data_IF_251214131273
#
_entry.id   IF_251214131273
#
_cell.length_a   1.000
_cell.length_b   1.000
_cell.length_c   1.000
_cell.angle_alpha   90.00
_cell.angle_beta   90.00
_cell.angle_gamma   90.00
#
_symmetry.space_group_name_H-M   'P 1'
#
loop_
_entity.id
_entity.type
_entity.pdbx_description
1 polymer ?
#
# COMPACT_ATOMS: atom_id res chain seq x y z
N UNK A 1 -28.48 13.99 9.77
CA UNK A 1 -27.16 14.98 9.38
C UNK A 1 -26.43 14.76 9.54
N UNK A 2 -25.44 14.81 10.72
CA UNK A 2 -24.27 14.64 11.16
C UNK A 2 -23.36 13.89 10.29
N UNK A 3 -23.87 12.53 9.45
CA UNK A 3 -22.99 12.25 8.73
C UNK A 3 -22.72 12.71 7.03
N UNK A 4 -23.59 13.11 6.52
CA UNK A 4 -23.61 13.79 5.79
C UNK A 4 -22.52 15.00 5.50
N UNK A 5 -22.39 16.29 6.78
CA UNK A 5 -21.44 16.92 6.96
C UNK A 5 -19.92 16.03 7.12
N UNK A 6 -20.03 15.05 7.58
CA UNK A 6 -18.43 14.32 7.87
C UNK A 6 -17.95 14.08 6.02
N UNK A 7 -18.61 12.90 5.25
CA UNK A 7 -18.02 12.78 4.09
C UNK A 7 -17.87 14.15 3.20
N UNK A 8 -18.84 15.06 3.06
CA UNK A 8 -18.78 16.28 2.58
C UNK A 8 -17.28 16.96 2.84
N UNK A 9 -16.55 16.90 3.97
CA UNK A 9 -15.82 17.60 4.78
C UNK A 9 -13.82 16.12 4.60
N UNK A 10 -14.36 15.27 4.77
CA UNK A 10 -13.74 14.20 4.03
C UNK A 10 -13.01 14.11 2.82
N UNK A 11 -14.17 13.88 1.92
CA UNK A 11 -13.85 14.26 0.11
C UNK A 11 -14.21 15.67 -0.36
N UNK A 12 -13.35 16.64 0.53
CA UNK A 12 -13.63 18.01 0.09
C UNK A 12 -12.81 18.23 -1.63
N UNK A 13 -13.47 18.74 -2.27
CA UNK A 13 -12.40 19.23 -3.46
C UNK A 13 -10.99 19.60 -3.14
N UNK A 14 -10.78 20.43 -1.76
CA UNK A 14 -9.42 20.72 -1.40
C UNK A 14 -8.67 19.71 -0.88
N UNK A 15 -9.34 18.62 -0.38
CA UNK A 15 -8.83 17.87 -0.07
C UNK A 15 -8.03 16.52 -1.19
N UNK A 16 -8.71 16.65 -2.31
CA UNK A 16 -8.36 15.72 -3.60
C UNK A 16 -7.45 16.58 -4.16
N UNK A 17 -7.66 17.63 -4.18
CA UNK A 17 -6.52 18.41 -5.22
C UNK A 17 -5.01 18.72 -3.69
N UNK A 18 -4.83 18.57 -2.79
CA UNK A 18 -3.90 18.16 -2.09
C UNK A 18 -3.28 17.25 -2.16
N UNK A 19 -3.82 15.95 -2.35
CA UNK A 19 -3.52 14.52 -2.16
C UNK A 19 -2.85 14.64 -4.18
N UNK A 20 -3.77 15.26 -4.74
CA UNK A 20 -3.18 15.24 -6.34
C UNK A 20 -1.99 15.82 -6.58
N UNK A 21 -1.56 16.99 -5.68
CA UNK A 21 -0.50 17.50 -5.45
C UNK A 21 0.69 16.97 -4.75
N UNK A 22 0.07 16.40 -4.27
CA UNK A 22 1.11 15.33 -3.08
C UNK A 22 1.84 14.31 -4.27
N UNK A 23 0.86 13.57 -5.27
CA UNK A 23 1.11 12.65 -6.38
C UNK A 23 2.13 13.40 -7.06
N UNK A 24 1.56 14.33 -7.74
CA UNK A 24 2.32 15.21 -8.63
C UNK A 24 4.05 15.87 -7.94
N UNK A 25 3.81 16.24 -7.00
CA UNK A 25 5.45 16.05 -6.56
C UNK A 25 5.97 14.93 -5.79
N UNK A 26 5.52 13.94 -6.03
CA UNK A 26 5.82 12.43 -5.58
C UNK A 26 6.93 12.42 -7.25
N UNK A 27 6.04 12.25 -8.22
CA UNK A 27 6.14 12.15 -9.17
C UNK A 27 7.11 12.71 -9.91
N UNK A 28 7.48 14.02 -10.05
CA UNK A 28 8.31 14.56 -9.64
C UNK A 28 9.32 14.44 -9.25
N UNK A 29 9.78 14.25 -7.97
CA UNK A 29 10.89 13.31 -7.17
C UNK A 29 11.21 12.00 -7.67
N UNK A 30 10.19 10.90 -8.20
CA UNK A 30 10.56 9.75 -8.56
C UNK A 30 11.59 10.23 -10.01
N UNK A 31 11.17 11.21 -10.90
CA UNK A 31 11.61 11.12 -12.15
C UNK A 31 12.80 12.14 -11.94
N UNK A 32 13.37 12.79 -11.02
CA UNK A 32 14.31 13.92 -10.36
C UNK A 32 15.42 12.59 -10.06
N UNK A 33 15.09 11.64 -9.12
CA UNK A 33 15.65 10.42 -8.63
C UNK A 33 16.29 9.28 -9.51
N UNK A 34 15.64 9.17 -10.50
CA UNK A 34 15.36 8.57 -11.79
C UNK A 34 16.69 8.63 -12.78
N UNK A 35 16.50 10.28 -12.92
CA UNK A 35 17.65 10.80 -14.17
C UNK A 35 18.94 10.85 -13.12
N UNK A 36 19.05 11.48 -12.33
CA UNK A 36 20.27 11.48 -11.53
C UNK A 36 20.85 9.47 -11.75
N UNK A 37 19.94 9.02 -11.69
CA UNK A 37 20.47 7.62 -11.62
C UNK A 37 20.29 7.16 -10.31
N UNK A 38 19.97 7.63 -9.58
CA UNK A 38 20.03 7.49 -7.86
C UNK A 38 19.24 6.39 -7.53
N UNK A 39 17.91 5.94 -8.42
CA UNK A 39 17.35 5.06 -8.16
C UNK A 39 17.03 3.79 -9.52
N UNK A 40 16.50 2.69 -8.85
CA UNK A 40 16.38 1.72 -10.06
C UNK A 40 14.88 0.89 -10.08
N UNK A 41 14.06 1.48 -8.88
CA UNK A 41 12.85 0.51 -8.50
C UNK A 41 12.20 1.53 -7.42
N UNK A 42 10.79 0.78 -7.34
CA UNK A 42 9.94 1.44 -6.51
C UNK A 42 8.90 0.63 -5.80
N UNK A 43 9.38 0.80 -4.14
CA UNK A 43 8.49 -0.86 -3.45
C UNK A 43 7.34 0.17 -2.88
N UNK A 44 6.46 -0.13 -2.94
CA UNK A 44 5.19 -0.37 -2.63
C UNK A 44 5.17 -1.22 -1.59
N UNK A 45 4.94 -0.69 0.16
CA UNK A 45 5.36 -1.50 0.95
C UNK A 45 3.91 -1.52 1.40
N UNK A 46 2.87 -0.75 2.10
CA UNK A 46 0.98 -0.82 2.35
C UNK A 46 0.09 -0.53 1.04
N UNK A 47 -0.68 -1.13 1.70
CA UNK A 47 -2.16 -0.86 0.91
C UNK A 47 -2.51 0.87 0.83
N UNK A 48 -2.00 1.35 2.06
CA UNK A 48 -2.61 2.44 1.76
C UNK A 48 -1.59 3.28 0.94
N UNK A 49 -0.59 2.76 0.95
CA UNK A 49 -0.10 3.69 -0.88
C UNK A 49 -0.18 2.83 -2.20
N UNK A 50 -1.11 2.11 -2.25
CA UNK A 50 -1.62 1.59 -3.26
C UNK A 50 -1.95 2.63 -4.13
N UNK A 51 -3.58 3.74 -3.76
CA UNK A 51 -4.20 4.47 -4.21
C UNK A 51 -3.17 5.80 -4.54
N UNK A 52 -1.96 6.03 -3.56
CA UNK A 52 -1.18 7.21 -3.72
C UNK A 52 -0.39 6.52 -5.05
N UNK A 53 0.27 5.58 -4.75
CA UNK A 53 0.74 4.94 -6.65
C UNK A 53 0.06 4.73 -7.86
N UNK A 54 -1.29 5.05 -7.54
CA UNK A 54 -1.91 5.03 -8.88
C UNK A 54 -2.14 6.73 -9.44
N UNK A 55 -2.32 7.68 -8.52
CA UNK A 55 -2.25 9.48 -8.77
C UNK A 55 -0.89 9.77 -8.71
N UNK A 56 0.34 9.21 -8.66
CA UNK A 56 1.92 9.18 -9.11
C UNK A 56 1.81 8.81 -10.63
N UNK A 57 1.23 7.19 -11.19
CA UNK A 57 1.12 6.48 -12.40
C UNK A 57 0.26 7.89 -12.61
N UNK A 58 -0.99 8.06 -12.70
CA UNK A 58 -1.50 9.29 -13.36
C UNK A 58 -0.68 10.62 -14.10
N UNK A 59 0.04 11.34 -12.56
CA UNK A 59 0.89 11.90 -12.70
C UNK A 59 1.84 11.99 -14.12
N UNK A 60 2.78 10.58 -14.10
CA UNK A 60 3.44 10.54 -14.77
C UNK A 60 3.31 10.39 -16.71
N UNK A 61 2.02 10.16 -16.82
CA UNK A 61 1.20 10.09 -17.86
C UNK A 61 1.87 11.34 -19.03
N UNK A 62 2.79 10.79 -19.92
CA UNK A 62 3.27 11.23 -21.17
C UNK A 62 4.79 11.43 -20.90
N UNK A 63 5.30 11.02 -19.98
CA UNK A 63 6.69 11.07 -18.86
C UNK A 63 7.37 9.90 -19.40
N UNK A 64 8.96 10.12 -19.69
CA UNK A 64 10.04 8.96 -20.32
C UNK A 64 9.94 8.11 -19.01
N UNK A 65 9.48 8.69 -17.74
CA UNK A 65 9.27 7.78 -16.45
C UNK A 65 8.24 6.28 -16.61
N UNK A 66 7.42 7.04 -16.87
CA UNK A 66 5.98 6.14 -17.43
C UNK A 66 5.93 5.10 -18.44
N UNK A 67 7.01 5.78 -19.29
CA UNK A 67 7.14 4.18 -20.37
C UNK A 67 8.04 3.30 -19.84
N UNK A 68 8.88 3.52 -18.95
CA UNK A 68 9.91 1.95 -18.66
C UNK A 68 9.35 2.03 -17.25
N UNK A 69 8.34 2.29 -16.90
CA UNK A 69 8.04 2.01 -15.83
C UNK A 69 7.06 0.03 -15.68
N UNK A 70 7.75 -0.85 -15.55
CA UNK A 70 7.19 -2.04 -15.07
C UNK A 70 6.45 -2.34 -13.71
N UNK A 71 4.73 -2.21 -14.02
CA UNK A 71 4.03 -2.61 -13.43
C UNK A 71 3.14 -3.98 -13.49
N UNK A 72 3.59 -4.92 -12.40
CA UNK A 72 2.91 -6.41 -12.16
C UNK A 72 1.31 -6.07 -12.78
N UNK A 73 0.94 -7.06 -13.67
CA UNK A 73 -0.25 -7.09 -13.86
C UNK A 73 -1.66 -7.60 -12.56
N UNK A 74 -1.03 -7.85 -11.73
CA UNK A 74 -1.92 -8.61 -10.75
C UNK A 74 -2.15 -7.40 -10.12
N UNK A 75 -1.48 -5.95 -10.25
CA UNK A 75 -2.00 -4.67 -9.55
C UNK A 75 -3.08 -3.92 -10.37
N UNK A 76 -3.37 -4.65 -11.48
CA UNK A 76 -4.75 -4.00 -12.17
C UNK A 76 -4.41 -2.72 -12.39
N UNK A 77 -3.52 -1.63 -12.73
CA UNK A 77 -2.97 -0.51 -13.01
C UNK A 77 -3.78 -0.59 -14.53
N UNK A 78 -4.32 0.57 -15.10
CA UNK A 78 -4.98 0.47 -16.56
C UNK A 78 -3.56 1.66 -17.22
N UNK A 79 -3.57 0.63 -18.35
CA UNK A 79 -2.26 1.44 -19.35
C UNK A 79 -0.84 1.13 -18.94
N UNK A 80 -0.65 0.07 -18.02
CA UNK A 80 0.61 0.27 -17.34
C UNK A 80 1.37 -1.33 -18.18
N UNK A 81 2.74 -1.25 -18.52
CA UNK A 81 3.32 -2.37 -19.00
C UNK A 81 4.10 -2.97 -17.91
N UNK A 82 3.58 -4.46 -18.20
CA UNK A 82 5.00 -5.39 -17.46
C UNK A 82 6.42 -5.19 -18.01
N UNK A 83 6.57 -4.55 -18.90
CA UNK A 83 7.99 -5.05 -19.60
C UNK A 83 9.26 -3.67 -19.40
N UNK A 84 8.57 -2.85 -18.88
CA UNK A 84 9.80 -1.59 -18.20
C UNK A 84 10.85 -1.80 -17.40
N UNK A 85 11.68 -1.14 -17.86
CA UNK A 85 13.13 -1.21 -16.91
C UNK A 85 12.97 -0.89 -15.27
N UNK A 86 12.22 -0.22 -15.08
CA UNK A 86 11.98 0.83 -13.70
C UNK A 86 11.08 -0.88 -12.95
N UNK A 87 11.25 -1.31 -12.22
CA UNK A 87 9.76 -2.46 -11.44
C UNK A 87 9.44 -1.66 -10.41
N UNK A 88 7.69 -1.71 -10.32
CA UNK A 88 7.19 -1.20 -9.36
C UNK A 88 7.18 -2.84 -8.57
N UNK A 89 7.54 -3.04 -7.25
CA UNK A 89 7.50 -4.45 -6.39
C UNK A 89 6.65 -3.85 -4.82
N UNK A 90 5.12 -4.39 -5.45
CA UNK A 90 4.49 -4.23 -4.33
C UNK A 90 4.66 -5.00 -3.23
N UNK A 91 5.12 -4.75 -1.80
CA UNK A 91 5.41 -6.21 -0.74
C UNK A 91 4.30 -5.64 0.53
N UNK A 92 3.69 -7.13 1.25
CA UNK A 92 2.69 -7.11 1.78
C UNK A 92 2.93 -6.90 2.82
N UNK A 93 3.52 -5.30 3.51
CA UNK A 93 3.52 -4.81 5.00
C UNK A 93 2.45 -3.99 5.45
N UNK A 94 1.26 -4.59 5.82
CA UNK A 94 0.25 -4.53 6.16
C UNK A 94 0.17 -3.49 7.66
N UNK A 95 -0.12 -2.48 8.17
CA UNK A 95 -0.28 -2.16 9.21
C UNK A 95 -1.47 -2.22 10.33
N UNK A 96 -2.93 -2.64 9.71
CA UNK A 96 -4.21 -3.11 10.06
C UNK A 96 -4.40 -4.37 10.05
N UNK A 97 -3.66 -5.10 11.18
CA UNK A 97 -4.20 -6.45 11.36
C UNK A 97 -5.28 -6.40 12.30
N UNK A 98 -6.43 -7.88 11.82
CA UNK A 98 -7.29 -7.98 12.46
C UNK A 98 -6.87 -9.34 12.94
N UNK A 99 -6.54 -9.92 14.34
CA UNK A 99 -6.46 -11.00 14.98
C UNK A 99 -7.49 -11.35 15.89
N UNK A 100 -8.57 -12.31 16.12
CA UNK A 100 -9.27 -12.04 16.77
C UNK A 100 -8.62 -12.32 18.77
N UNK A 101 -9.14 -12.04 19.64
CA UNK A 101 -8.49 -12.20 20.82
C UNK A 101 -8.08 -13.72 21.21
N UNK A 102 -8.47 -14.38 21.05
CA UNK A 102 -8.75 -15.94 21.23
C UNK A 102 -7.29 -16.54 20.60
N UNK A 103 -7.16 -16.21 19.40
CA UNK A 103 -5.67 -16.44 19.00
C UNK A 103 -4.84 -15.49 19.17
N UNK A 104 -4.67 -14.48 19.25
CA UNK A 104 -3.66 -13.44 20.14
C UNK A 104 -3.44 -14.41 21.21
N UNK A 105 -4.08 -14.61 22.05
CA UNK A 105 -3.58 -15.49 23.47
C UNK A 105 -2.88 -17.05 23.43
N UNK A 106 -3.48 -17.12 22.21
CA UNK A 106 -2.36 -18.48 21.87
C UNK A 106 -1.27 -18.24 21.19
N UNK A 107 -1.11 -16.81 20.99
CA UNK A 107 0.46 -16.45 20.20
C UNK A 107 1.51 -15.83 21.29
N UNK A 108 0.80 -15.33 22.94
CA UNK A 108 1.09 -14.80 24.03
C UNK A 108 1.87 -13.74 23.78
N UNK A 109 1.01 -12.80 22.57
CA UNK A 109 1.61 -11.79 22.16
C UNK A 109 0.65 -10.96 22.14
N UNK A 110 0.90 -9.52 22.32
CA UNK A 110 -0.12 -8.23 22.13
C UNK A 110 -0.23 -8.17 20.59
N UNK A 111 -1.40 -7.27 19.68
CA UNK A 111 -1.26 -7.34 18.64
C UNK A 111 -0.42 -6.45 18.10
N UNK A 112 -0.25 -5.39 18.75
CA UNK A 112 1.33 -4.59 18.51
C UNK A 112 2.63 -5.21 17.89
N UNK A 113 2.66 -6.24 18.70
CA UNK A 113 4.01 -7.40 18.99
C UNK A 113 3.66 -8.16 17.48
N UNK A 114 2.41 -8.92 17.44
CA UNK A 114 2.16 -9.52 15.96
C UNK A 114 2.33 -8.06 14.66
N UNK A 115 1.97 -7.43 14.87
CA UNK A 115 1.95 -6.27 13.75
C UNK A 115 4.06 -5.73 13.34
N UNK A 116 3.76 -5.45 14.74
CA UNK A 116 5.79 -5.17 14.19
C UNK A 116 6.40 -6.36 13.74
N UNK A 117 6.28 -7.70 13.76
CA UNK A 117 6.47 -9.43 13.30
C UNK A 117 6.19 -9.48 11.99
N UNK A 118 5.04 -8.43 11.43
CA UNK A 118 4.51 -8.58 9.96
C UNK A 118 5.73 -7.66 9.33
N UNK A 119 6.13 -6.80 10.09
CA UNK A 119 6.52 -5.27 9.53
C UNK A 119 8.43 -6.28 9.28
N UNK A 120 8.60 -6.56 10.57
CA UNK A 120 10.10 -7.42 10.25
C UNK A 120 10.52 -8.06 9.31
N UNK A 121 9.30 -9.35 9.07
CA UNK A 121 9.00 -10.03 7.92
C UNK A 121 9.20 -9.44 6.72
N UNK A 122 8.04 -8.93 6.33
CA UNK A 122 8.20 -8.13 4.95
C UNK A 122 9.67 -7.28 4.67
N UNK A 123 9.94 -6.81 5.71
CA UNK A 123 11.46 -6.05 5.66
C UNK A 123 12.87 -6.81 5.58
N UNK A 124 12.27 -7.77 6.21
CA UNK A 124 13.56 -9.42 5.55
C UNK A 124 12.64 -9.42 4.19
N UNK A 125 11.59 -9.77 3.56
CA UNK A 125 11.78 -10.17 2.52
C UNK A 125 12.09 -9.20 1.44
N UNK A 126 11.63 -7.66 1.78
CA UNK A 126 12.55 -6.43 0.94
C UNK A 126 14.48 -7.05 0.66
N UNK A 127 15.02 -7.10 2.20
CA UNK A 127 16.52 -7.36 1.86
C UNK A 127 16.25 -8.88 0.85
N UNK A 128 15.42 -9.45 0.89
CA UNK A 128 16.05 -10.38 0.05
C UNK A 128 16.48 -10.03 -1.68
N UNK A 129 15.40 -9.07 -1.80
CA UNK A 129 15.03 -8.50 -3.23
C UNK A 129 16.39 -8.02 -3.40
N UNK A 130 17.40 -7.83 -2.74
CA UNK A 130 18.50 -7.24 -3.31
C UNK A 130 19.76 -8.36 -3.88
N UNK A 131 19.12 -9.52 -3.68
CA UNK A 131 19.85 -10.82 -3.99
C UNK A 131 19.12 -11.51 -5.24
N UNK A 132 20.32 -11.88 -6.02
CA UNK A 132 19.97 -12.62 -6.93
C UNK A 132 18.89 -13.57 -6.75
N UNK A 133 17.78 -14.21 -8.06
CA UNK A 133 17.07 -15.07 -8.29
C UNK A 133 17.30 -16.76 -7.74
N UNK A 134 19.02 -16.83 -7.36
CA UNK A 134 18.99 -17.91 -7.25
C UNK A 134 19.36 -18.21 -5.74
N UNK A 135 20.05 -17.00 -5.28
CA UNK A 135 20.36 -17.19 -3.56
C UNK A 135 19.03 -16.68 -3.08
N UNK A 136 17.78 -15.55 -3.48
CA UNK A 136 16.49 -15.75 -3.16
C UNK A 136 15.92 -17.23 -2.78
N UNK A 137 16.07 -17.75 -3.73
CA UNK A 137 15.14 -19.03 -3.86
C UNK A 137 15.63 -20.29 -2.83
N UNK A 138 17.13 -20.14 -2.09
CA UNK A 138 17.33 -20.68 -1.10
C UNK A 138 17.38 -20.30 0.15
N UNK A 139 16.59 -19.34 0.29
CA UNK A 139 16.44 -18.30 1.81
C UNK A 139 15.20 -19.43 2.08
N UNK A 140 14.99 -19.64 3.36
CA UNK A 140 14.11 -20.83 3.83
C UNK A 140 12.59 -19.56 4.11
N UNK A 141 13.16 -18.65 4.22
CA UNK A 141 11.47 -17.32 4.05
C UNK A 141 11.21 -17.34 2.78
N UNK A 142 11.89 -16.50 2.30
CA UNK A 142 11.37 -16.57 0.51
C UNK A 142 10.75 -17.73 0.05
N UNK A 143 11.27 -19.21 0.40
CA UNK A 143 10.49 -20.09 -0.06
C UNK A 143 9.47 -20.46 1.02
N UNK A 144 9.12 -20.18 1.76
CA UNK A 144 7.99 -19.82 2.73
C UNK A 144 6.67 -19.42 2.04
N UNK A 145 7.08 -17.67 1.61
CA UNK A 145 6.69 -16.70 0.78
C UNK A 145 5.96 -17.46 -0.20
N UNK A 146 6.90 -18.24 -1.18
CA UNK A 146 6.93 -18.67 -2.22
C UNK A 146 5.16 -19.64 -2.24
N UNK A 147 5.63 -20.72 -1.07
CA UNK A 147 4.94 -21.88 -0.87
C UNK A 147 3.46 -21.37 -0.30
N UNK A 148 3.59 -19.75 0.32
CA UNK A 148 2.32 -19.19 0.97
C UNK A 148 2.09 -18.86 -0.63
N UNK A 149 2.05 -18.22 -1.52
CA UNK A 149 1.43 -17.78 -2.58
C UNK A 149 0.96 -18.89 -3.51
N UNK A 150 1.82 -19.68 -3.86
CA UNK A 150 1.60 -21.18 -4.85
C UNK A 150 0.53 -22.59 -4.07
N UNK A 151 0.79 -22.52 -3.04
CA UNK A 151 0.15 -23.75 -2.83
C UNK A 151 -1.15 -23.35 -1.75
N UNK A 152 -1.16 -22.18 -1.07
CA UNK A 152 -2.25 -21.46 -0.53
C UNK A 152 -3.04 -20.49 -0.22
N UNK A 153 -2.61 -20.39 -1.63
CA UNK A 153 -3.20 -19.14 -2.42
C UNK A 153 -4.01 -19.27 -3.88
N UNK A 154 -3.12 -20.09 -4.60
CA UNK A 154 -2.88 -20.52 -5.82
C UNK A 154 -2.56 -19.16 -6.78
N UNK A 155 -1.39 -18.58 -6.32
CA UNK A 155 -1.11 -17.12 -7.40
C UNK A 155 0.13 -17.54 -7.91
N UNK A 156 0.57 -18.39 -8.32
CA UNK A 156 1.71 -19.06 -9.15
C UNK A 156 2.10 -17.88 -10.28
N UNK A 157 1.63 -17.35 -10.86
CA UNK A 157 2.33 -16.06 -11.34
C UNK A 157 2.96 -15.06 -10.52
N UNK A 158 2.23 -14.42 -9.70
CA UNK A 158 2.55 -13.93 -8.62
C UNK A 158 4.73 -14.48 -7.86
N UNK A 159 4.11 -15.45 -7.44
CA UNK A 159 5.24 -16.55 -6.90
C UNK A 159 6.59 -16.17 -7.90
N UNK A 160 5.88 -16.21 -9.41
CA UNK A 160 6.74 -16.66 -10.95
C UNK A 160 7.26 -15.15 -10.89
N UNK A 161 6.96 -13.68 -10.27
CA UNK A 161 7.04 -12.63 -10.86
C UNK A 161 8.37 -11.74 -9.54
N UNK A 162 8.22 -12.20 -8.51
CA UNK A 162 9.17 -12.23 -6.90
C UNK A 162 10.44 -13.13 -7.32
N UNK A 163 10.50 -14.19 -7.85
CA UNK A 163 11.49 -15.05 -8.27
C UNK A 163 12.13 -14.52 -9.23
N UNK A 164 11.45 -14.01 -10.60
CA UNK A 164 12.01 -13.19 -11.60
C UNK A 164 12.82 -11.87 -11.44
N UNK A 165 11.98 -11.40 -10.53
CA UNK A 165 13.00 -10.18 -10.27
C UNK A 165 14.41 -9.92 -10.36
N UNK A 166 14.79 -8.79 -11.14
CA UNK A 166 16.02 -8.86 -11.10
C UNK A 166 16.29 -7.91 -9.35
N UNK A 167 17.89 -8.28 -9.30
CA UNK A 167 18.20 -7.57 -8.03
C UNK A 167 17.98 -6.13 -7.47
N UNK A 168 17.63 -5.44 -6.66
CA UNK A 168 17.07 -3.88 -6.67
C UNK A 168 18.74 -3.84 -6.13
N UNK A 169 18.96 -2.45 -6.41
CA UNK A 169 20.55 -2.07 -6.14
C UNK A 169 20.08 -0.54 -5.03
N UNK A 170 19.12 0.15 -5.55
CA UNK A 170 18.48 1.47 -4.61
C UNK A 170 16.65 2.07 -4.99
N UNK A 171 16.28 1.10 -4.70
CA UNK A 171 15.05 1.40 -4.44
C UNK A 171 14.39 2.29 -4.22
N UNK A 172 13.14 3.21 -4.53
CA UNK A 172 12.72 4.11 -3.34
C UNK A 172 11.42 3.41 -2.89
N UNK A 173 11.33 3.61 -1.34
CA UNK A 173 10.50 2.86 -0.95
C UNK A 173 8.90 4.35 -0.40
N UNK A 174 7.91 4.04 -0.76
CA UNK A 174 6.54 5.03 -1.26
C UNK A 174 6.00 4.43 -0.21
N UNK A 175 5.42 5.25 1.33
CA UNK A 175 4.29 4.91 1.88
C UNK A 175 3.40 6.27 2.34
N UNK A 176 2.84 6.11 3.06
CA UNK A 176 1.47 6.98 4.18
C UNK A 176 1.96 6.82 5.09
N UNK A 177 2.28 8.06 5.85
CA UNK A 177 2.51 8.44 6.98
C UNK A 177 1.66 9.31 7.71
N UNK A 178 0.58 8.15 8.49
CA UNK A 178 -0.45 8.75 9.10
C UNK A 178 0.00 9.34 10.61
N UNK A 179 0.82 8.39 11.76
CA UNK A 179 1.18 8.35 12.98
C UNK A 179 2.96 8.27 12.99
N UNK A 180 3.41 8.12 11.22
CA UNK A 180 4.82 7.82 11.46
C UNK A 180 5.83 6.45 12.03
N UNK A 181 5.07 6.12 12.86
CA UNK A 181 4.99 4.73 12.98
C UNK A 181 5.54 3.40 12.23
N UNK A 182 4.70 3.43 11.32
CA UNK A 182 4.87 1.83 10.45
C UNK A 182 6.30 1.94 9.61
N UNK A 183 5.91 3.37 9.01
CA UNK A 183 7.44 3.74 7.85
C UNK A 183 8.61 3.45 8.72
N UNK A 184 8.80 4.40 9.93
CA UNK A 184 10.11 4.70 11.00
C UNK A 184 10.41 2.59 11.17
N UNK A 185 9.17 2.14 11.74
CA UNK A 185 9.82 0.33 11.74
C UNK A 185 10.10 -0.40 10.68
N UNK A 186 9.78 -0.20 9.31
CA UNK A 186 10.17 -0.55 8.27
C UNK A 186 11.31 -0.03 8.43
N UNK A 187 11.79 0.98 7.97
CA UNK A 187 13.33 1.49 7.81
C UNK A 187 14.03 0.71 8.65
N UNK A 188 14.00 0.91 10.27
CA UNK A 188 14.89 0.23 11.38
C UNK A 188 14.89 -1.16 10.79
N UNK A 189 13.96 -2.26 10.20
CA UNK A 189 14.05 -3.27 10.02
C UNK A 189 14.73 -3.97 9.14
N UNK A 190 14.62 -3.01 7.79
CA UNK A 190 15.44 -2.78 7.05
C UNK A 190 16.84 -2.83 7.01
N UNK A 191 17.34 -1.63 7.86
CA UNK A 191 18.76 -1.83 8.29
C UNK A 191 19.30 -2.67 9.59
N UNK A 192 18.78 -3.67 9.86
CA UNK A 192 18.71 -4.47 10.29
C UNK A 192 19.21 -5.59 9.39
N UNK A 193 18.67 -5.33 8.14
CA UNK A 193 18.94 -6.49 7.47
C UNK A 193 19.47 -5.80 5.94
N UNK A 194 20.75 -5.01 6.45
CA UNK A 194 21.40 -4.48 5.50
C UNK A 194 20.99 -3.39 4.78
N UNK A 195 19.66 -2.90 4.20
CA UNK A 195 19.25 -2.27 3.35
C UNK A 195 19.31 -1.08 4.36
N UNK A 196 19.90 -0.18 3.89
CA UNK A 196 20.58 1.34 4.52
C UNK A 196 19.79 2.45 4.15
N UNK A 197 19.11 3.25 4.95
CA UNK A 197 18.33 4.28 3.98
C UNK A 197 19.55 5.34 3.99
N UNK A 198 19.14 5.81 2.75
CA UNK A 198 20.41 7.07 1.97
C UNK A 198 21.69 6.76 1.36
N UNK A 199 21.87 4.96 1.60
CA UNK A 199 23.01 4.05 0.85
C UNK A 199 22.24 3.70 0.01
N UNK A 200 21.97 2.58 -0.39
CA UNK A 200 21.03 1.43 -0.63
C UNK A 200 19.62 1.74 -1.08
N UNK A 201 18.66 3.02 -0.22
CA UNK A 201 17.31 3.22 0.07
C UNK A 201 16.81 4.55 0.00
N UNK A 202 15.81 4.69 -1.21
CA UNK A 202 15.69 6.49 -0.14
C UNK A 202 13.81 6.13 -0.33
N UNK A 203 13.70 7.11 0.87
CA UNK A 203 12.58 6.82 1.52
C UNK A 203 11.70 7.93 0.58
N UNK A 204 9.85 7.54 0.72
CA UNK A 204 9.21 9.02 -0.05
C UNK A 204 7.70 8.70 0.91
N UNK A 205 7.76 9.65 1.83
CA UNK A 205 6.49 9.87 2.58
C UNK A 205 5.44 10.29 2.51
N UNK A 206 4.29 10.13 2.19
CA UNK A 206 3.05 11.16 2.21
C UNK A 206 2.85 11.63 3.73
N UNK A 207 2.25 12.85 3.97
CA UNK A 207 2.23 12.98 5.43
C UNK A 207 0.60 13.43 5.89
N UNK A 208 0.04 12.38 6.21
CA UNK A 208 -1.35 13.13 6.67
C UNK A 208 -1.76 14.27 7.22
N UNK A 209 -2.79 15.31 7.38
CA UNK A 209 -2.82 16.78 8.04
C UNK A 209 -1.45 17.28 8.40
N UNK A 210 -0.61 17.95 7.46
CA UNK A 210 0.63 17.93 7.18
C UNK A 210 1.37 17.95 8.16
N UNK A 211 1.50 16.41 8.64
CA UNK A 211 2.16 16.07 10.09
C UNK A 211 1.80 16.56 11.24
N UNK A 212 0.85 17.08 11.30
CA UNK A 212 0.26 17.09 12.62
C UNK A 212 -0.17 15.72 13.35
N UNK A 213 -0.48 15.05 13.12
CA UNK A 213 -0.88 13.34 13.51
C UNK A 213 0.45 12.49 13.69
N UNK A 214 1.60 12.88 13.26
CA UNK A 214 3.09 12.57 13.66
C UNK A 214 3.04 12.76 14.79
N UNK A 215 3.77 11.44 15.93
CA UNK A 215 3.92 11.34 16.85
C UNK A 215 5.36 11.90 16.99
N UNK A 216 5.60 12.88 17.90
CA UNK A 216 6.99 13.27 18.73
C UNK A 216 7.93 12.70 18.02
N UNK A 217 8.67 10.96 18.92
CA UNK A 217 9.26 10.47 18.31
C UNK A 217 9.90 9.90 16.90
N UNK A 218 8.94 9.58 16.16
CA UNK A 218 8.96 9.49 14.97
C UNK A 218 9.26 10.51 14.39
N UNK A 219 8.94 12.35 14.49
CA UNK A 219 9.06 12.93 13.91
C UNK A 219 10.26 14.20 13.78
N UNK A 220 10.77 13.79 14.95
CA UNK A 220 11.98 14.18 14.80
C UNK A 220 13.25 13.82 14.22
N UNK A 221 13.01 12.28 13.65
CA UNK A 221 14.04 11.12 13.07
C UNK A 221 13.43 11.61 11.89
N UNK A 222 12.24 11.81 11.46
CA UNK A 222 12.54 11.85 10.07
C UNK A 222 12.43 13.58 9.30
N UNK A 223 12.37 14.20 10.27
CA UNK A 223 12.93 15.75 9.86
C UNK A 223 14.74 15.71 9.95
N UNK A 224 15.58 14.44 10.76
CA UNK A 224 16.51 14.42 10.58
C UNK A 224 16.91 13.30 9.27
N UNK A 225 15.77 12.84 8.63
CA UNK A 225 16.43 12.09 7.17
C UNK A 225 16.27 12.92 5.94
N UNK A 226 14.97 13.34 6.68
CA UNK A 226 14.83 14.72 5.35
C UNK A 226 15.77 15.76 5.17
N UNK A 227 16.47 15.85 6.33
CA UNK A 227 17.77 17.10 6.10
C UNK A 227 18.83 16.39 5.73
N UNK A 228 19.07 15.04 5.37
CA UNK A 228 20.65 14.60 4.84
C UNK A 228 20.15 13.97 3.60
N UNK A 229 18.79 14.26 3.36
CA UNK A 229 18.71 14.05 1.73
C UNK A 229 17.86 12.86 1.61
N UNK A 230 17.97 11.52 2.59
CA UNK A 230 17.65 10.33 2.67
C UNK A 230 16.14 10.29 2.58
N UNK A 231 15.02 11.03 2.80
CA UNK A 231 13.62 10.86 3.06
C UNK A 231 13.04 12.15 2.17
N UNK A 232 11.87 12.42 1.18
CA UNK A 232 11.02 13.22 0.92
C UNK A 232 9.49 13.31 2.14
N UNK A 233 9.65 14.49 2.72
CA UNK A 233 8.11 14.21 2.97
C UNK A 233 7.24 14.90 2.54
N UNK A 234 6.18 14.60 2.14
CA UNK A 234 5.40 15.64 1.32
C UNK A 234 4.21 15.52 1.74
N UNK A 235 3.94 16.89 2.33
CA UNK A 235 2.61 16.79 3.28
C UNK A 235 1.21 17.00 2.58
N UNK A 236 0.40 16.48 2.35
CA UNK A 236 -0.87 16.65 2.10
C UNK A 236 -2.26 16.76 3.29
N UNK A 237 -3.01 17.43 3.22
CA UNK A 237 -4.23 18.20 4.04
C UNK A 237 -5.08 16.62 4.51
N UNK A 238 -5.31 15.59 3.86
CA UNK A 238 -5.85 14.75 4.21
C UNK A 238 -5.64 13.31 3.44
N UNK A 239 -4.94 12.36 3.94
CA UNK A 239 -5.35 10.85 3.44
C UNK A 239 -6.32 10.30 3.55
N UNK A 240 -6.87 10.00 2.37
CA UNK A 240 -8.72 9.56 2.39
C UNK A 240 -8.94 8.25 2.61
N UNK A 241 -7.84 7.58 1.83
CA UNK A 241 -8.19 5.88 1.94
C UNK A 241 -7.81 5.33 3.08
N UNK A 242 -7.05 5.67 3.85
CA UNK A 242 -5.83 4.64 4.90
C UNK A 242 -7.21 4.83 6.10
N UNK A 243 -6.98 3.85 6.96
CA UNK A 243 -8.10 3.74 8.46
C UNK A 243 -9.64 3.79 7.58
N UNK A 244 -9.99 3.51 6.20
CA UNK A 244 -11.30 3.81 6.30
C UNK A 244 -11.65 2.67 5.35
N UNK A 245 -10.95 1.21 5.73
CA UNK A 245 -11.34 -0.05 5.42
C UNK A 245 -11.47 -0.21 3.80
N UNK A 246 -11.10 -1.80 3.70
CA UNK A 246 -10.81 -1.62 1.82
C UNK A 246 -11.75 -0.86 0.39
N UNK A 247 -12.62 -0.46 0.75
CA UNK A 247 -13.50 0.25 -0.28
C UNK A 247 -12.68 1.16 -0.65
N UNK A 248 -11.52 2.03 -0.38
CA UNK A 248 -11.08 3.07 -0.84
C UNK A 248 -9.49 2.69 -1.17
N UNK A 249 -9.32 1.60 -0.75
CA UNK A 249 -7.68 0.65 -1.37
C UNK A 249 -7.65 -0.06 -2.07
N UNK A 250 -8.77 -0.46 -2.91
CA UNK A 250 -8.80 -1.50 -4.05
C UNK A 250 -8.00 -2.71 -3.86
N UNK A 251 -7.10 -2.82 -2.58
CA UNK A 251 -6.63 -3.78 -2.07
C UNK A 251 -6.98 -3.80 -0.72
N UNK A 252 -7.08 -5.60 -0.35
CA UNK A 252 -7.30 -6.18 0.80
C UNK A 252 -5.87 -7.10 1.46
N UNK A 253 -5.40 -6.67 2.77
CA UNK A 253 -4.27 -7.50 3.11
C UNK A 253 -5.36 -9.21 3.63
N UNK A 254 -4.57 -9.90 3.16
CA UNK A 254 -4.85 -11.67 3.93
C UNK A 254 -4.01 -11.92 4.62
N UNK A 255 -4.48 -12.18 5.66
CA UNK A 255 -3.74 -12.64 7.07
C UNK A 255 -3.42 -14.24 7.22
N UNK A 256 -2.54 -15.29 7.71
CA UNK A 256 -3.01 -16.45 8.07
C UNK A 256 -2.04 -16.86 8.72
N UNK A 257 -3.11 -15.80 10.23
CA UNK A 257 -2.53 -16.39 11.54
C UNK A 257 -2.09 -17.68 11.90
N UNK A 258 -2.80 -18.93 11.72
CA UNK A 258 -2.39 -20.33 12.00
C UNK A 258 -0.85 -20.88 11.31
N UNK A 259 -0.75 -20.23 10.14
CA UNK A 259 0.16 -20.98 9.40
C UNK A 259 1.33 -19.73 9.81
N UNK A 260 0.84 -18.52 9.82
CA UNK A 260 2.03 -17.76 10.74
C UNK A 260 2.49 -18.46 12.18
N UNK A 261 1.80 -18.76 13.02
CA UNK A 261 1.81 -19.40 14.41
C UNK A 261 3.11 -20.77 14.35
N UNK A 262 2.35 -21.80 13.26
CA UNK A 262 3.31 -22.96 12.98
C UNK A 262 4.51 -22.63 12.61
N UNK A 263 4.60 -21.86 11.19
CA UNK A 263 5.92 -21.37 11.07
C UNK A 263 6.88 -20.68 11.89
N UNK A 264 6.27 -19.97 12.66
CA UNK A 264 7.07 -19.69 13.90
C UNK A 264 7.58 -20.27 14.81
N UNK A 265 6.98 -21.28 15.13
CA UNK A 265 7.83 -22.44 15.99
C UNK A 265 8.53 -23.04 15.02
N UNK A 266 8.56 -23.66 13.99
CA UNK A 266 9.59 -24.45 12.85
C UNK A 266 10.69 -23.65 12.34
N UNK A 267 10.59 -22.11 11.72
CA UNK A 267 11.90 -21.70 11.45
C UNK A 267 12.19 -20.52 12.43
N UNK A 268 13.92 -20.65 12.41
CA UNK A 268 14.65 -19.32 12.83
C UNK A 268 14.60 -18.01 12.14
N UNK A 269 13.76 -17.34 11.85
CA UNK A 269 13.43 -16.45 10.80
C UNK A 269 12.25 -15.85 10.92
N UNK A 270 12.05 -14.70 10.61
CA UNK A 270 10.88 -13.88 10.73
C UNK A 270 9.66 -14.14 9.41
N UNK A 271 9.17 -14.97 9.86
CA UNK A 271 7.88 -15.53 9.03
C UNK A 271 6.65 -14.49 9.10
N UNK A 272 6.07 -13.73 8.15
CA UNK A 272 4.54 -13.39 8.48
C UNK A 272 3.86 -14.06 7.28
N UNK A 273 3.01 -14.73 7.08
CA UNK A 273 1.98 -15.22 5.99
C UNK A 273 0.66 -13.46 5.99
N UNK A 274 1.18 -12.97 5.68
CA UNK A 274 0.72 -12.02 4.62
C UNK A 274 0.73 -11.04 3.63
N UNK A 275 -0.86 -11.30 2.77
CA UNK A 275 -0.27 -11.13 1.50
C UNK A 275 -1.75 -10.04 0.79
N UNK A 276 -1.51 -9.75 -0.44
CA UNK A 276 -2.35 -8.84 -0.59
C UNK A 276 -3.40 -9.30 -1.82
N UNK A 277 -4.76 -8.72 -2.33
CA UNK A 277 -5.02 -9.05 -3.35
C UNK A 277 -6.28 -7.91 -3.37
N UNK A 278 -5.78 -7.94 -4.96
CA UNK A 278 -6.59 -6.18 -5.75
C UNK A 278 -8.42 -7.17 -5.13
N UNK A 279 -9.52 -6.30 -4.88
CA UNK A 279 -10.20 -6.50 -4.34
C UNK A 279 -11.13 -7.52 -6.18
N UNK A 280 -11.85 -8.37 -5.18
CA UNK A 280 -12.14 -9.14 -7.07
C UNK A 280 -13.16 -8.81 -7.27
N UNK A 281 -13.58 -9.23 -8.47
CA UNK A 281 -14.84 -8.33 -9.09
C UNK A 281 -15.85 -8.98 -8.74
N UNK A 282 -16.31 -9.76 -7.85
CA UNK A 282 -16.97 -10.22 -6.58
C UNK A 282 -17.94 -11.40 -7.59
N UNK A 283 -17.31 -12.26 -8.74
CA UNK A 283 -18.14 -13.12 -9.13
C UNK A 283 -18.22 -14.23 -8.46
N UNK A 284 -16.97 -14.36 -8.31
CA UNK A 284 -16.79 -16.01 -7.78
C UNK A 284 -17.17 -16.16 -6.05
N UNK A 285 -17.88 -15.15 -5.28
CA UNK A 285 -18.15 -15.53 -3.86
C UNK A 285 -19.57 -16.58 -4.54
N UNK A 286 -19.82 -17.43 -3.57
CA UNK A 286 -21.15 -18.16 -2.62
C UNK A 286 -22.12 -17.71 -2.59
N UNK A 287 -22.13 -16.13 -2.05
CA UNK A 287 -22.74 -15.49 -0.37
C UNK A 287 -22.88 -14.58 -1.81
N UNK A 288 -24.19 -14.15 -1.99
CA UNK A 288 -24.75 -12.97 -2.71
C UNK A 288 -24.72 -11.77 -1.84
N UNK A 289 -24.96 -11.55 -0.54
CA UNK A 289 -24.41 -10.88 0.39
C UNK A 289 -23.23 -10.06 -0.13
N UNK A 290 -22.56 -11.27 -0.11
CA UNK A 290 -20.95 -11.15 -0.04
C UNK A 290 -20.30 -10.20 -1.54
N UNK A 291 -20.99 -10.75 -2.22
CA UNK A 291 -20.89 -10.66 -3.93
C UNK A 291 -21.24 -8.63 -4.27
N UNK A 292 -22.55 -8.69 -3.71
CA UNK A 292 -23.09 -7.12 -3.55
C UNK A 292 -22.25 -6.27 -2.92
N UNK A 293 -21.66 -6.68 -1.95
CA UNK A 293 -20.62 -6.05 -1.21
C UNK A 293 -19.35 -5.68 -1.62
N UNK A 294 -18.76 -6.68 -2.05
CA UNK A 294 -17.48 -6.65 -3.01
C UNK A 294 -18.02 -5.85 -4.54
N UNK A 295 -18.80 -5.76 -4.74
CA UNK A 295 -19.66 -4.54 -5.88
C UNK A 295 -19.34 -3.66 -5.69
N UNK A 296 -19.78 -3.06 -4.26
CA UNK A 296 -19.94 -1.57 -4.13
C UNK A 296 -18.57 -1.53 -3.89
N UNK A 297 -17.25 -1.70 -3.28
CA UNK A 297 -16.40 -1.66 -2.94
C UNK A 297 -15.70 -1.29 -3.83
N UNK A 298 -15.93 -2.34 -5.28
CA UNK A 298 -15.23 -2.16 -6.55
C UNK A 298 -15.91 -0.58 -6.73
N UNK A 299 -17.15 -0.11 -6.83
CA UNK A 299 -17.57 1.09 -7.26
C UNK A 299 -17.02 2.15 -6.27
N UNK A 300 -17.15 2.20 -4.98
CA UNK A 300 -16.36 3.35 -4.35
C UNK A 300 -14.94 3.00 -4.79
N UNK A 301 -14.15 2.55 -4.75
CA UNK A 301 -12.77 2.56 -4.93
C UNK A 301 -12.72 3.11 -6.98
N UNK A 302 -13.49 2.85 -7.83
CA UNK A 302 -13.36 3.52 -8.80
C UNK A 302 -13.62 4.87 -8.76
N UNK A 303 -14.71 5.40 -8.52
CA UNK A 303 -15.13 6.90 -8.19
C UNK A 303 -13.89 7.32 -7.71
N UNK A 304 -13.49 6.80 -6.51
CA UNK A 304 -12.67 7.72 -6.22
C UNK A 304 -10.93 7.84 -6.44
N UNK A 305 -10.93 6.94 -7.54
CA UNK A 305 -9.58 6.52 -8.41
C UNK A 305 -10.31 7.88 -9.32
N UNK A 306 -10.97 7.87 -10.29
CA UNK A 306 -11.53 9.04 -10.96
C UNK A 306 -11.40 10.17 -10.16
N UNK A 307 -11.78 10.49 -9.13
CA UNK A 307 -11.79 11.44 -8.56
C UNK A 307 -10.30 12.13 -8.21
N UNK A 308 -9.49 11.14 -7.65
CA UNK A 308 -7.91 11.33 -8.12
C UNK A 308 -7.72 11.93 -9.03
N UNK A 309 -7.81 11.10 -9.94
CA UNK A 309 -6.98 11.28 -11.63
C UNK A 309 -7.70 12.83 -12.41
N UNK A 310 -9.44 12.62 -12.09
CA UNK A 310 -9.49 14.56 -11.79
C UNK A 310 -8.61 15.35 -11.46
N UNK A 311 -8.31 14.75 -10.65
CA UNK A 311 -7.63 16.40 -9.47
C UNK A 311 -6.38 16.57 -9.85
N UNK A 312 -5.19 15.39 -10.23
CA UNK A 312 -4.13 15.37 -11.11
C UNK A 312 -3.97 15.87 -12.31
N UNK A 313 -4.99 15.75 -12.72
CA UNK A 313 -5.63 16.31 -14.15
C UNK A 313 -5.87 17.87 -14.08
N UNK A 314 -5.94 18.21 -13.51
CA UNK A 314 -6.64 19.74 -12.66
C UNK A 314 -5.24 20.35 -12.68
N UNK A 315 -4.63 19.84 -11.37
CA UNK A 315 -3.24 20.42 -10.58
C UNK A 315 -2.53 20.17 -11.89
N UNK A 316 -2.17 19.61 -12.66
CA UNK A 316 -1.35 19.46 -14.00
C UNK A 316 -1.74 20.32 -15.47
N UNK A 317 -3.02 21.29 -15.03
CA UNK A 317 -3.16 21.81 -16.50
C UNK A 317 -4.18 20.91 -17.87
N UNK A 318 -4.46 19.80 -17.21
CA UNK A 318 -4.85 18.67 -18.30
C UNK A 318 -6.44 18.95 -18.53
N UNK A 319 -7.04 18.70 -17.28
CA UNK A 319 -8.65 19.17 -17.07
C UNK A 319 -9.03 20.18 -16.19
N UNK A 320 -10.63 20.39 -16.75
CA UNK A 320 -11.22 21.05 -15.43
C UNK A 320 -11.42 20.20 -14.53
N UNK A 321 -12.43 21.33 -13.51
CA UNK A 321 -12.88 21.36 -12.31
C UNK A 321 -14.27 20.25 -12.20
N UNK A 322 -15.01 20.49 -12.85
CA UNK A 322 -16.25 19.91 -13.04
C UNK A 322 -16.72 18.51 -13.18
N UNK A 323 -15.35 17.35 -13.86
CA UNK A 323 -15.40 16.29 -13.76
C UNK A 323 -15.14 15.80 -12.32
N UNK A 324 -14.12 16.40 -11.54
CA UNK A 324 -13.76 15.78 -10.32
C UNK A 324 -15.29 16.54 -9.49
N UNK A 325 -15.82 17.48 -9.68
CA UNK A 325 -16.98 17.62 -9.11
C UNK A 325 -18.00 16.80 -9.17
N UNK A 326 -18.45 16.48 -10.03
CA UNK A 326 -19.13 15.16 -10.22
C UNK A 326 -18.91 13.99 -10.19
N UNK A 327 -17.78 13.39 -10.19
CA UNK A 327 -17.34 12.34 -9.46
C UNK A 327 -17.68 11.87 -7.85
N UNK A 328 -17.05 13.03 -6.89
CA UNK A 328 -16.82 13.17 -6.17
C UNK A 328 -18.55 13.42 -5.48
N UNK A 329 -19.73 13.88 -5.74
CA UNK A 329 -21.09 13.90 -5.66
C UNK A 329 -21.15 12.38 -5.50
N UNK A 330 -21.08 11.58 -6.91
CA UNK A 330 -21.18 10.49 -6.77
C UNK A 330 -20.96 9.52 -5.95
N UNK A 331 -18.97 9.76 -5.49
CA UNK A 331 -18.68 9.22 -4.34
C UNK A 331 -19.34 9.31 -3.24
N UNK A 332 -19.88 10.54 -2.76
CA UNK A 332 -20.36 10.63 -1.77
C UNK A 332 -21.59 9.95 -1.35
N UNK A 333 -22.48 9.97 -2.45
CA UNK A 333 -23.76 9.41 -2.55
C UNK A 333 -23.68 7.96 -2.47
N UNK A 334 -22.80 6.72 -2.70
CA UNK A 334 -22.40 5.94 -2.48
C UNK A 334 -22.09 5.50 -1.42
N UNK A 335 -21.50 6.04 -0.55
CA UNK A 335 -20.92 6.07 0.80
C UNK A 335 -21.49 6.07 1.96
N UNK A 336 -22.44 7.19 1.71
CA UNK A 336 -23.71 7.39 2.00
C UNK A 336 -24.78 6.23 2.18
N UNK A 337 -25.49 6.30 1.36
CA UNK A 337 -26.25 4.88 0.64
C UNK A 337 -26.01 3.80 1.30
N UNK A 338 -24.54 3.50 1.04
CA UNK A 338 -24.57 1.32 1.74
C UNK A 338 -23.52 1.62 2.82
N UNK A 339 -22.91 3.06 3.71
CA UNK A 339 -22.38 2.79 4.51
C UNK A 339 -21.20 1.99 4.65
N UNK A 340 -20.58 2.30 3.36
CA UNK A 340 -19.35 1.53 3.31
C UNK A 340 -17.97 2.19 4.11
N UNK A 341 -17.98 3.21 4.46
CA UNK A 341 -16.96 3.47 5.98
C UNK A 341 -17.67 3.72 7.31
N UNK A 342 -17.07 3.30 8.05
CA UNK A 342 -17.07 3.46 9.56
C UNK A 342 -16.71 4.76 10.24
N UNK A 343 -17.25 5.70 10.27
CA UNK A 343 -16.61 7.13 10.97
C UNK A 343 -15.97 6.40 12.21
N UNK A 344 -14.81 7.29 12.49
CA UNK A 344 -13.48 6.78 13.39
C UNK A 344 -14.20 5.86 15.16
N UNK A 345 -15.37 5.71 15.28
CA UNK A 345 -15.84 4.98 16.13
C UNK A 345 -15.22 3.41 15.96
N UNK A 346 -14.15 3.42 16.56
CA UNK A 346 -14.21 2.01 16.97
C UNK A 346 -14.48 1.17 16.05
N UNK A 347 -13.64 0.34 15.24
CA UNK A 347 -13.56 -0.43 13.98
C UNK A 347 -14.22 -1.99 13.90
N UNK A 348 -15.50 -2.13 14.26
CA UNK A 348 -16.22 -3.46 14.21
C UNK A 348 -15.32 -4.54 13.13
N UNK A 349 -15.06 -5.77 13.69
CA UNK A 349 -14.16 -6.40 12.74
C UNK A 349 -14.44 -6.37 11.35
N UNK A 350 -13.69 -6.32 10.93
CA UNK A 350 -13.92 -6.49 8.75
C UNK A 350 -14.40 -7.99 8.85
N UNK A 351 -15.80 -8.01 7.86
CA UNK A 351 -16.44 -9.66 7.39
C UNK A 351 -15.62 -10.05 6.91
N UNK A 352 -14.46 -9.44 6.10
CA UNK A 352 -13.55 -10.42 5.48
C UNK A 352 -12.48 -11.46 6.45
N UNK A 353 -12.72 -11.76 7.46
CA UNK A 353 -12.44 -12.76 8.33
C UNK A 353 -13.76 -14.15 8.08
N UNK A 354 -14.52 -14.12 7.02
CA UNK A 354 -15.40 -14.82 6.16
C UNK A 354 -15.35 -15.30 4.85
N UNK A 355 -15.14 -14.45 3.90
CA UNK A 355 -14.20 -14.82 2.91
C UNK A 355 -13.30 -16.48 2.83
N UNK A 356 -13.58 -17.33 2.72
CA UNK A 356 -12.77 -18.82 2.29
C UNK A 356 -12.34 -18.35 0.95
N UNK A 357 -11.60 -17.85 0.30
CA UNK A 357 -10.39 -17.63 -1.24
C UNK A 357 -10.20 -19.45 -1.36
N UNK A 358 -11.31 -19.90 -1.88
CA UNK A 358 -10.52 -21.19 -2.23
C UNK A 358 -9.79 -20.55 -3.34
N UNK A 359 -8.43 -21.36 -2.89
CA UNK A 359 -7.04 -21.42 -4.29
C UNK A 359 -8.05 -22.85 -4.78
#
# INVERSE_FOLDING_TARGET
MAKVLFYDKEFSVENFLSLAQGCVLTAHRLTELYENKDVDSLIIPSRGAYPIFRGVFDALKGSELEEILSVPSFMKVEGSSEEGEFPVVPVPLTADVYIPKEKLRRYGKSLDQVVDEIRDSGSYLISLLFKDGKERKEDKCFKAFELLLEEVEGRKEIANYYRQLRPLKKPVILDTLISGRAFYTILQSLDKYGVKLGQNLHGIGIVDLEGAKLKREYKGWLKQQEAKGNVTLIPVKRIMSEDRGASLLGIVGCIYPNLFLEASKAMECPICAVTWHVLPDGENSRSREVRERVKKYNQAFKLYMKCLESAVGYVMGRTELDPLESSRKKLIALLNEHKLLVPEEKPEPSLFTKLRVKG
#
